data_IF_045075678740
#
_entry.id   IF_045075678740
#
_cell.length_a   1.000
_cell.length_b   1.000
_cell.length_c   1.000
_cell.angle_alpha   90.00
_cell.angle_beta   90.00
_cell.angle_gamma   90.00
#
_symmetry.space_group_name_H-M   'P 1'
#
loop_
_entity.id
_entity.type
_entity.pdbx_description
1 polymer ?
#
# COMPACT_ATOMS: atom_id res chain seq x y z
N UNK A 1 8.89 -26.39 -20.46
CA UNK A 1 9.54 -26.85 -19.44
C UNK A 1 9.95 -25.35 -18.36
N UNK A 2 9.44 -24.47 -17.98
CA UNK A 2 9.67 -22.76 -18.01
C UNK A 2 10.47 -23.27 -17.10
N UNK A 3 12.29 -22.63 -16.44
CA UNK A 3 12.77 -22.30 -15.64
C UNK A 3 11.87 -21.43 -14.62
N UNK A 4 11.69 -21.83 -13.41
CA UNK A 4 11.37 -21.14 -12.73
C UNK A 4 12.62 -20.22 -11.57
N UNK A 5 13.09 -18.89 -12.47
CA UNK A 5 14.01 -18.22 -11.83
C UNK A 5 13.70 -18.04 -10.29
N UNK A 6 14.10 -18.02 -9.20
CA UNK A 6 13.98 -17.78 -7.79
C UNK A 6 14.60 -16.42 -7.58
N UNK A 7 14.11 -15.60 -7.10
CA UNK A 7 14.42 -14.21 -6.67
C UNK A 7 15.47 -14.41 -5.39
N UNK A 8 16.22 -13.85 -5.83
CA UNK A 8 17.82 -13.98 -4.92
C UNK A 8 17.67 -12.47 -3.18
N UNK A 9 17.06 -12.95 -2.17
CA UNK A 9 16.62 -12.12 -1.01
C UNK A 9 18.08 -11.25 -1.04
N UNK A 10 19.26 -11.60 -1.15
CA UNK A 10 20.29 -10.75 -0.96
C UNK A 10 20.53 -9.79 -1.88
N UNK A 11 20.08 -9.68 -2.98
CA UNK A 11 20.10 -8.38 -3.86
C UNK A 11 18.80 -7.77 -4.03
N UNK A 12 18.43 -8.19 -3.30
CA UNK A 12 16.78 -7.59 -3.23
C UNK A 12 16.48 -6.83 -1.92
N UNK A 13 17.14 -7.48 -0.87
CA UNK A 13 17.00 -7.18 0.52
C UNK A 13 16.61 -5.59 0.71
N UNK A 14 17.42 -4.37 0.31
CA UNK A 14 17.42 -3.39 0.18
C UNK A 14 16.35 -2.35 -0.53
N UNK A 15 15.56 -2.80 -1.57
CA UNK A 15 14.53 -2.74 -1.99
C UNK A 15 13.27 -3.10 -0.89
N UNK A 16 13.61 -4.70 -1.13
CA UNK A 16 12.55 -4.99 0.00
C UNK A 16 12.24 -4.60 1.51
N UNK A 17 13.06 -4.04 2.30
CA UNK A 17 13.25 -2.59 3.20
C UNK A 17 12.69 -1.60 2.83
N UNK A 18 13.04 -0.98 1.80
CA UNK A 18 12.26 0.41 1.41
C UNK A 18 10.92 0.66 0.97
N UNK A 19 10.71 -0.57 0.44
CA UNK A 19 9.39 -0.75 -0.16
C UNK A 19 8.28 -1.28 1.55
N UNK A 20 8.56 -2.10 1.92
CA UNK A 20 8.00 -2.33 3.08
C UNK A 20 7.83 -1.30 3.92
N UNK A 21 8.99 -0.69 4.47
CA UNK A 21 8.97 0.65 4.69
C UNK A 21 8.29 1.98 4.77
N UNK A 22 8.29 1.87 3.44
CA UNK A 22 7.73 3.23 2.50
C UNK A 22 6.00 2.84 2.55
N UNK A 23 5.37 1.69 2.52
CA UNK A 23 4.04 1.48 2.77
C UNK A 23 3.64 1.45 4.17
N UNK A 24 4.46 1.25 4.59
CA UNK A 24 3.99 1.37 6.31
C UNK A 24 3.93 2.78 6.68
N UNK A 25 5.21 3.31 6.63
CA UNK A 25 4.73 4.94 6.88
C UNK A 25 4.43 5.61 6.42
N UNK A 26 4.12 5.39 5.18
CA UNK A 26 2.84 6.34 4.17
C UNK A 26 1.25 5.83 4.44
N UNK A 27 1.17 4.72 5.30
CA UNK A 27 -0.24 4.34 5.09
C UNK A 27 -0.19 4.72 6.92
N UNK A 28 0.18 4.91 7.77
CA UNK A 28 0.12 5.70 9.20
C UNK A 28 0.09 7.21 8.53
N UNK A 29 0.75 7.89 8.01
CA UNK A 29 0.65 9.12 7.68
C UNK A 29 -1.08 9.21 6.71
N UNK A 30 -1.29 8.48 6.30
CA UNK A 30 -2.74 8.27 5.39
C UNK A 30 -3.86 8.40 6.96
N UNK A 31 -3.54 7.62 7.82
CA UNK A 31 -4.60 7.48 9.36
C UNK A 31 -4.32 8.27 9.69
N UNK A 32 -3.29 9.29 10.13
CA UNK A 32 -3.22 10.50 10.75
C UNK A 32 -3.96 11.49 10.14
N UNK A 33 -3.89 11.45 9.34
CA UNK A 33 -4.62 12.42 8.15
C UNK A 33 -6.16 12.11 8.70
N UNK A 34 -6.56 11.17 8.29
CA UNK A 34 -7.59 10.84 8.12
C UNK A 34 -8.62 11.29 9.67
N UNK A 35 -7.62 11.13 10.80
CA UNK A 35 -7.87 11.47 12.11
C UNK A 35 -8.01 13.11 12.14
N UNK A 36 -7.40 13.38 11.21
CA UNK A 36 -7.29 14.97 10.90
C UNK A 36 -8.57 15.90 10.97
N UNK A 37 -9.04 15.29 9.80
CA UNK A 37 -9.82 15.34 9.53
C UNK A 37 -11.42 15.02 10.02
N UNK A 38 -11.73 14.01 11.05
CA UNK A 38 -12.92 13.60 11.61
C UNK A 38 -12.61 12.63 11.08
N UNK A 39 -11.70 11.90 10.37
CA UNK A 39 -12.39 10.11 10.71
C UNK A 39 -12.33 9.49 9.19
N UNK A 40 -12.98 9.73 8.30
CA UNK A 40 -12.98 9.26 6.90
C UNK A 40 -13.15 10.47 5.78
N UNK A 41 -12.91 10.01 4.53
CA UNK A 41 -13.54 10.88 3.39
C UNK A 41 -14.39 10.14 2.19
N UNK A 42 -15.35 10.98 1.54
CA UNK A 42 -15.84 10.11 0.49
C UNK A 42 -15.40 9.05 0.17
N UNK A 43 -16.12 8.16 -0.02
CA UNK A 43 -16.32 6.91 -0.92
C UNK A 43 -16.21 7.11 -2.44
N UNK A 44 -15.01 6.67 -3.46
CA UNK A 44 -14.81 7.38 -4.58
C UNK A 44 -16.03 6.51 -5.73
N UNK A 45 -16.97 7.11 -6.12
CA UNK A 45 -17.65 7.30 -7.28
C UNK A 45 -17.64 5.81 -8.23
N UNK A 46 -18.15 4.50 -8.14
CA UNK A 46 -17.78 3.67 -8.60
C UNK A 46 -17.08 2.52 -8.08
N UNK A 47 -16.42 3.19 -6.96
CA UNK A 47 -16.02 2.20 -5.90
C UNK A 47 -16.23 1.98 -4.42
N UNK A 48 -17.61 1.91 -4.62
CA UNK A 48 -18.04 2.07 -3.33
C UNK A 48 -18.12 1.19 -2.05
N UNK A 49 -18.01 -0.18 -3.05
CA UNK A 49 -17.51 -1.35 -1.87
C UNK A 49 -16.16 -1.65 -1.49
N UNK A 50 -15.77 -0.45 -1.89
CA UNK A 50 -13.89 -0.54 -1.06
C UNK A 50 -14.00 0.53 -0.35
N UNK A 51 -13.89 0.26 1.24
CA UNK A 51 -12.94 1.15 1.75
C UNK A 51 -11.99 2.06 1.52
N UNK A 52 -11.76 2.87 2.35
CA UNK A 52 -10.26 4.22 1.85
C UNK A 52 -8.86 3.16 1.96
N UNK A 53 -9.26 2.34 3.34
CA UNK A 53 -8.11 2.23 3.57
C UNK A 53 -7.72 0.76 2.41
N UNK A 54 -8.86 0.00 1.88
CA UNK A 54 -8.32 -0.87 1.41
C UNK A 54 -8.44 -0.35 -0.01
N UNK A 55 -8.80 1.10 -0.98
CA UNK A 55 -8.67 1.74 -1.61
C UNK A 55 -6.67 1.80 -1.80
N UNK A 56 -6.47 2.80 -0.73
CA UNK A 56 -4.93 2.58 -0.39
C UNK A 56 -3.97 1.76 -0.88
N UNK A 57 -4.78 0.16 -0.54
CA UNK A 57 -3.47 -0.26 -1.31
C UNK A 57 -3.67 -1.15 -2.67
N UNK A 58 -4.96 -0.78 -2.93
CA UNK A 58 -5.11 -1.27 -4.60
C UNK A 58 -4.19 0.17 -5.24
N UNK A 59 -4.21 1.56 -4.72
CA UNK A 59 -3.12 2.57 -5.09
C UNK A 59 -2.03 2.17 -5.34
N UNK A 60 -1.51 1.38 -4.18
CA UNK A 60 -0.45 1.38 -3.79
C UNK A 60 0.42 -0.11 -5.04
N UNK A 61 -0.72 -1.05 -5.90
CA UNK A 61 -0.49 -1.84 -6.08
C UNK A 61 -0.66 -1.71 -7.73
N UNK A 62 -1.38 -0.50 -8.07
CA UNK A 62 -1.50 -0.31 -9.38
C UNK A 62 -0.37 0.45 -9.79
#
# INVERSE_FOLDING_TARGET
MASMIKMNGKTTIGENIADNGGVKESFKAYQDYLQSIGGSEPSLPGLQNLTNNQLFFVSYAN
#
